data_IF_279410393202
#
_entry.id   IF_279410393202
#
_cell.length_a   1.000
_cell.length_b   1.000
_cell.length_c   1.000
_cell.angle_alpha   90.00
_cell.angle_beta   90.00
_cell.angle_gamma   90.00
#
_symmetry.space_group_name_H-M   'P 1'
#
loop_
_entity.id
_entity.type
_entity.pdbx_description
1 polymer ?
#
# COMPACT_ATOMS: atom_id res chain seq x y z
N UNK A 1 3.24 23.19 3.83
CA UNK A 1 1.89 24.30 3.34
C UNK A 1 1.40 22.84 4.33
N UNK A 2 0.47 23.39 4.92
CA UNK A 2 -0.53 22.93 5.92
C UNK A 2 -2.26 23.61 4.99
N UNK A 3 -2.99 22.20 4.62
CA UNK A 3 -4.25 22.09 4.13
C UNK A 3 -5.05 22.84 5.56
N UNK A 4 -5.76 23.54 5.95
CA UNK A 4 -6.52 23.94 7.34
C UNK A 4 -7.51 23.07 7.28
N UNK A 5 -8.46 23.19 6.46
CA UNK A 5 -9.79 22.84 7.03
C UNK A 5 -10.18 21.63 5.67
N UNK A 6 -10.48 20.35 6.44
CA UNK A 6 -10.88 19.32 5.74
C UNK A 6 -12.46 18.70 6.57
N UNK A 7 -13.57 19.35 5.34
CA UNK A 7 -14.69 19.16 5.36
C UNK A 7 -15.99 17.95 4.60
N UNK A 8 -15.98 16.75 5.38
CA UNK A 8 -16.98 16.04 4.88
C UNK A 8 -18.39 16.80 4.34
N UNK A 9 -18.98 16.37 3.08
CA UNK A 9 -20.61 16.88 2.56
C UNK A 9 -21.31 16.01 3.31
N UNK A 10 -22.42 16.85 3.80
CA UNK A 10 -23.73 16.12 4.36
C UNK A 10 -24.05 14.80 3.02
N UNK A 11 -24.32 15.24 2.20
CA UNK A 11 -24.46 13.96 1.13
C UNK A 11 -23.13 13.31 1.42
N UNK A 12 -21.45 13.63 1.46
CA UNK A 12 -21.02 12.34 1.24
C UNK A 12 -20.22 11.65 2.57
N UNK A 13 -20.87 11.78 3.64
CA UNK A 13 -21.46 11.73 4.80
C UNK A 13 -22.30 10.06 4.41
N UNK A 14 -23.73 10.45 3.58
CA UNK A 14 -24.47 9.35 3.19
C UNK A 14 -23.89 8.66 2.62
N UNK A 15 -22.99 8.81 1.50
CA UNK A 15 -22.43 8.00 0.53
C UNK A 15 -21.09 7.28 1.50
N UNK A 16 -20.67 7.79 2.91
CA UNK A 16 -19.77 6.87 3.48
C UNK A 16 -20.59 5.96 3.96
N UNK A 17 -21.30 6.24 4.82
CA UNK A 17 -21.85 5.47 5.39
C UNK A 17 -22.99 3.71 4.94
N UNK A 18 -23.33 4.39 3.65
CA UNK A 18 -23.72 2.99 2.68
C UNK A 18 -22.64 2.11 2.32
N UNK A 19 -21.20 3.42 2.19
CA UNK A 19 -20.08 2.35 1.87
C UNK A 19 -19.77 1.37 3.06
N UNK A 20 -20.14 1.82 4.24
CA UNK A 20 -20.03 1.12 5.78
C UNK A 20 -21.14 -0.01 5.48
N UNK A 21 -22.08 0.08 4.76
CA UNK A 21 -23.89 -0.68 4.78
C UNK A 21 -22.90 -2.16 3.48
N UNK A 22 -21.59 -1.72 2.69
CA UNK A 22 -21.29 -2.97 1.85
C UNK A 22 -21.95 -2.82 0.32
N UNK A 23 -22.41 -1.55 0.39
CA UNK A 23 -22.41 -0.43 -0.87
C UNK A 23 -21.18 -0.40 -1.68
N UNK A 24 -20.54 -0.30 -2.65
CA UNK A 24 -19.43 -0.06 -3.18
C UNK A 24 -19.77 1.58 -3.65
N UNK A 25 -18.70 2.13 -3.05
CA UNK A 25 -18.23 3.55 -3.26
C UNK A 25 -16.86 3.65 -4.79
N UNK A 26 -17.03 4.44 -5.74
CA UNK A 26 -15.97 5.05 -6.37
C UNK A 26 -16.30 6.45 -6.59
N UNK A 27 -14.88 6.94 -6.55
CA UNK A 27 -14.51 7.74 -6.09
C UNK A 27 -14.42 8.37 -8.15
N UNK A 28 -14.84 9.30 -8.54
CA UNK A 28 -15.04 9.63 -9.98
C UNK A 28 -14.21 10.58 -10.33
N UNK A 29 -13.93 11.55 -9.78
CA UNK A 29 -13.14 12.74 -10.27
C UNK A 29 -12.57 13.35 -8.79
N UNK A 30 -11.56 14.19 -8.88
CA UNK A 30 -10.88 15.31 -7.91
C UNK A 30 -11.00 16.67 -9.14
N UNK A 31 -11.43 17.92 -8.09
CA UNK A 31 -11.77 18.86 -8.71
C UNK A 31 -10.76 19.77 -7.98
N UNK A 32 -10.23 20.79 -8.53
CA UNK A 32 -9.58 22.29 -7.96
C UNK A 32 -10.65 23.17 -8.23
N UNK A 33 -10.50 23.99 -7.06
CA UNK A 33 -11.68 25.34 -7.20
C UNK A 33 -10.55 26.37 -6.71
N UNK A 34 -10.99 28.02 -7.33
CA UNK A 34 -10.34 28.52 -7.38
C UNK A 34 -10.47 29.99 -6.37
N UNK A 35 -11.92 29.71 -5.75
CA UNK A 35 -12.72 30.31 -4.67
C UNK A 35 -12.53 29.75 -3.66
N UNK A 36 -13.05 30.74 -2.51
CA UNK A 36 -13.01 30.87 -1.03
C UNK A 36 -14.55 30.37 -0.54
N UNK A 37 -14.77 29.20 0.40
CA UNK A 37 -16.52 29.50 0.89
C UNK A 37 -16.02 29.42 2.28
N UNK A 38 -16.97 30.03 3.44
CA UNK A 38 -17.11 30.19 4.34
C UNK A 38 -16.76 28.73 5.05
N UNK A 39 -16.15 28.60 5.95
CA UNK A 39 -15.61 27.20 6.66
C UNK A 39 -16.62 26.40 7.50
N UNK A 40 -17.66 27.17 7.82
CA UNK A 40 -18.96 26.83 8.76
C UNK A 40 -20.03 26.28 7.51
N UNK A 41 -19.85 26.50 6.77
CA UNK A 41 -20.66 26.08 5.40
C UNK A 41 -20.38 25.12 4.90
N UNK A 42 -19.01 24.54 4.51
CA UNK A 42 -18.20 23.71 3.78
C UNK A 42 -19.22 22.43 3.39
N UNK A 43 -19.69 21.83 5.02
CA UNK A 43 -19.87 20.51 4.70
C UNK A 43 -21.33 20.62 4.03
N UNK A 44 -21.94 21.84 3.51
CA UNK A 44 -22.82 21.87 3.16
C UNK A 44 -22.95 22.20 1.25
N UNK A 45 -21.79 22.25 0.78
CA UNK A 45 -21.43 22.71 -0.74
C UNK A 45 -21.86 21.44 -0.95
N UNK A 46 -21.83 21.53 -2.59
CA UNK A 46 -22.25 20.51 -3.94
C UNK A 46 -21.26 20.64 -4.62
N UNK A 47 -20.48 21.74 -4.61
CA UNK A 47 -19.54 21.83 -5.18
C UNK A 47 -18.45 22.80 -5.20
N UNK A 48 -16.78 22.67 -5.55
CA UNK A 48 -16.08 23.91 -5.65
C UNK A 48 -16.82 25.77 -5.47
N UNK A 49 -16.21 26.31 -5.19
CA UNK A 49 -15.94 27.91 -5.34
C UNK A 49 -14.75 28.18 -6.46
N UNK A 50 -15.61 29.36 -7.35
CA UNK A 50 -15.04 29.66 -8.12
C UNK A 50 -14.74 29.07 -9.42
N UNK A 51 -13.67 29.33 -9.91
CA UNK A 51 -13.54 27.94 -10.97
C UNK A 51 -13.32 27.40 -11.17
N UNK A 52 -13.26 26.29 -11.92
CA UNK A 52 -13.56 24.71 -11.37
C UNK A 52 -12.18 24.14 -12.28
N UNK A 53 -11.21 23.55 -11.84
CA UNK A 53 -10.08 22.73 -12.72
C UNK A 53 -10.11 21.23 -12.07
N UNK A 54 -9.98 20.79 -13.65
CA UNK A 54 -10.03 19.42 -13.21
C UNK A 54 -8.81 18.83 -13.05
N UNK A 55 -8.59 17.86 -11.45
CA UNK A 55 -7.29 17.55 -11.12
C UNK A 55 -7.44 15.97 -11.54
N UNK A 56 -6.04 15.42 -11.52
CA UNK A 56 -5.98 13.70 -11.95
C UNK A 56 -5.73 12.86 -10.63
N UNK A 57 -6.69 11.75 -11.04
CA UNK A 57 -6.46 10.94 -9.65
C UNK A 57 -5.37 9.67 -10.23
N UNK A 58 -4.19 9.75 -9.10
CA UNK A 58 -3.23 8.97 -9.33
C UNK A 58 -3.47 7.27 -9.02
N UNK A 59 -4.06 7.16 -7.69
CA UNK A 59 -4.67 5.59 -7.32
C UNK A 59 -5.25 6.01 -5.78
N UNK A 60 -5.12 4.67 -5.37
CA UNK A 60 -6.31 4.54 -3.84
C UNK A 60 -5.08 3.71 -3.51
N UNK A 61 -4.88 3.52 -2.11
CA UNK A 61 -4.18 2.60 -1.46
C UNK A 61 -5.52 2.22 0.15
N UNK A 62 -4.98 1.28 -0.11
CA UNK A 62 -5.67 1.15 1.57
C UNK A 62 -4.67 1.33 2.46
N UNK A 63 -4.90 1.81 3.69
CA UNK A 63 -3.36 2.57 4.61
C UNK A 63 -4.20 2.21 6.40
N UNK A 64 -3.80 2.14 7.25
CA UNK A 64 -4.16 1.63 8.70
C UNK A 64 -3.70 3.59 9.06
N UNK A 65 -4.63 4.25 9.64
CA UNK A 65 -4.30 5.07 9.91
C UNK A 65 -4.70 5.26 11.42
N UNK A 66 -3.95 5.81 12.58
CA UNK A 66 -4.24 6.04 13.97
C UNK A 66 -5.43 4.70 15.05
N UNK A 67 -4.72 3.15 14.21
CA UNK A 67 -5.46 2.08 13.95
C UNK A 67 -6.68 1.41 13.66
N UNK A 68 -6.93 2.98 13.10
CA UNK A 68 -8.35 2.86 11.76
C UNK A 68 -7.98 2.51 10.49
N UNK A 69 -8.88 2.09 10.02
CA UNK A 69 -9.23 1.43 8.07
C UNK A 69 -8.91 2.45 7.67
N UNK A 70 -8.15 3.17 6.76
CA UNK A 70 -8.38 4.00 6.15
C UNK A 70 -7.92 4.03 4.46
N UNK A 71 -8.22 5.03 3.54
CA UNK A 71 -8.12 5.04 2.28
C UNK A 71 -7.21 6.50 1.98
N UNK A 72 -5.76 5.75 1.56
CA UNK A 72 -5.16 7.20 0.86
C UNK A 72 -5.44 7.69 -0.70
N UNK A 73 -6.38 9.01 -1.07
CA UNK A 73 -6.16 9.00 -2.31
C UNK A 73 -4.87 10.04 -2.45
N UNK A 74 -4.67 9.23 -4.07
CA UNK A 74 -3.21 10.87 -4.40
C UNK A 74 -3.90 11.31 -5.72
N UNK A 75 -3.34 12.83 -5.58
CA UNK A 75 -4.08 13.53 -6.65
C UNK A 75 -3.22 14.15 -7.01
N UNK A 76 -2.70 14.35 -8.69
CA UNK A 76 -2.04 14.96 -9.53
C UNK A 76 -2.55 16.74 -9.65
N UNK A 77 -1.97 17.34 -9.79
CA UNK A 77 -2.33 18.33 -9.73
C UNK A 77 -1.01 19.22 -10.49
N UNK A 78 -1.33 19.54 -11.95
CA UNK A 78 -0.21 20.01 -12.85
C UNK A 78 -0.70 21.38 -13.62
N UNK A 79 0.52 22.32 -14.12
CA UNK A 79 0.31 23.85 -14.60
C UNK A 79 -1.38 23.43 -15.74
N UNK A 80 -2.05 24.64 -15.56
CA UNK A 80 -2.99 24.93 -15.93
C UNK A 80 -2.88 25.79 -17.62
N UNK A 81 -4.15 25.89 -18.15
CA UNK A 81 -4.04 26.90 -19.72
C UNK A 81 -3.58 28.26 -19.11
N UNK A 82 -4.29 28.56 -17.97
CA UNK A 82 -3.49 29.99 -17.44
C UNK A 82 -3.37 29.95 -15.39
N UNK A 83 -2.76 30.66 -15.30
CA UNK A 83 -2.10 31.22 -13.79
C UNK A 83 -3.51 31.10 -12.80
N UNK A 84 -3.89 29.96 -11.80
CA UNK A 84 -4.28 30.58 -11.01
C UNK A 84 -3.98 30.52 -9.56
N UNK A 85 -5.08 30.59 -8.58
CA UNK A 85 -4.81 29.87 -6.97
C UNK A 85 -5.49 28.99 -6.90
N UNK A 86 -5.25 27.71 -6.25
CA UNK A 86 -6.07 26.83 -5.81
C UNK A 86 -6.14 26.82 -4.63
N UNK A 87 -7.34 27.05 -4.47
CA UNK A 87 -7.87 27.41 -2.78
C UNK A 87 -8.82 25.94 -2.19
N UNK A 88 -9.21 25.31 -2.95
CA UNK A 88 -10.14 24.00 -2.98
C UNK A 88 -9.93 23.25 -3.60
N UNK A 89 -9.79 21.78 -2.85
CA UNK A 89 -9.49 20.22 -3.78
C UNK A 89 -10.68 19.49 -3.14
N UNK A 90 -11.55 19.56 -4.09
CA UNK A 90 -12.84 18.40 -3.82
C UNK A 90 -12.52 17.44 -4.26
N UNK A 91 -13.20 16.04 -3.82
CA UNK A 91 -13.43 14.56 -4.63
C UNK A 91 -14.79 14.26 -4.19
N UNK A 92 -15.11 13.87 -5.86
CA UNK A 92 -16.67 13.39 -6.15
C UNK A 92 -16.76 12.33 -5.92
N UNK A 93 -17.88 11.33 -5.84
CA UNK A 93 -18.06 9.71 -5.90
C UNK A 93 -19.34 9.61 -5.96
N UNK A 94 -19.65 8.23 -6.39
CA UNK A 94 -20.87 7.95 -6.77
C UNK A 94 -21.01 6.16 -6.12
N UNK A 95 -22.54 5.92 -5.40
CA UNK A 95 -22.75 4.84 -5.55
C UNK A 95 -22.48 3.94 -7.08
N UNK A 96 -22.41 2.45 -6.48
CA UNK A 96 -23.18 1.50 -7.86
C UNK A 96 -24.43 1.62 -8.14
N UNK A 97 -24.45 2.00 -9.74
CA UNK A 97 -25.77 2.07 -9.90
C UNK A 97 -26.15 3.70 -10.00
N UNK A 98 -25.83 4.62 -9.40
CA UNK A 98 -26.21 5.99 -9.17
C UNK A 98 -25.30 6.73 -10.93
N UNK A 99 -26.83 7.44 -10.84
CA UNK A 99 -26.36 8.35 -12.46
C UNK A 99 -25.33 9.60 -12.08
N UNK A 100 -25.31 10.13 -10.86
CA UNK A 100 -24.78 11.52 -10.97
C UNK A 100 -23.79 11.27 -9.57
N UNK A 101 -23.04 12.43 -9.71
CA UNK A 101 -21.54 12.03 -8.72
C UNK A 101 -22.16 12.91 -7.90
N UNK A 102 -21.89 12.70 -6.77
CA UNK A 102 -21.79 13.58 -5.51
C UNK A 102 -20.75 14.21 -4.57
N UNK A 103 -20.48 15.85 -4.30
CA UNK A 103 -18.96 16.06 -3.51
C UNK A 103 -19.20 14.78 -2.13
N UNK A 104 -18.53 14.16 -1.93
CA UNK A 104 -17.65 13.84 -0.57
C UNK A 104 -17.36 14.09 0.28
N UNK A 105 -16.15 15.00 -0.23
CA UNK A 105 -15.46 15.73 0.92
C UNK A 105 -14.45 16.85 0.20
N UNK A 106 -14.04 17.91 0.88
CA UNK A 106 -13.99 19.44 0.16
C UNK A 106 -12.12 19.84 1.81
N UNK A 107 -11.67 20.09 0.79
CA UNK A 107 -10.33 20.17 1.33
C UNK A 107 -9.95 22.15 1.10
N UNK A 108 -9.65 22.65 1.97
CA UNK A 108 -9.60 24.25 2.03
C UNK A 108 -8.19 24.92 2.57
N UNK A 109 -7.85 25.60 1.89
CA UNK A 109 -6.34 26.77 1.99
C UNK A 109 -6.80 27.99 1.96
N UNK A 110 -7.33 29.09 2.55
CA UNK A 110 -7.18 30.00 2.84
C UNK A 110 -6.18 30.78 2.26
N UNK A 111 -4.83 30.40 2.40
CA UNK A 111 -3.76 31.01 1.78
C UNK A 111 -3.62 30.66 -0.22
N UNK A 112 -4.08 29.44 -0.31
CA UNK A 112 -4.17 28.60 -1.58
C UNK A 112 -2.88 28.27 -1.93
N UNK A 113 -2.71 27.59 -3.01
CA UNK A 113 -1.08 27.26 -3.75
C UNK A 113 -1.60 28.07 -5.21
N UNK A 114 -0.48 28.81 -5.52
CA UNK A 114 -0.45 29.47 -7.42
C UNK A 114 0.03 27.97 -7.62
N UNK A 115 -1.03 27.90 -8.71
CA UNK A 115 -1.03 27.10 -9.84
C UNK A 115 -0.48 27.70 -11.23
N UNK A 116 0.67 27.36 -11.36
CA UNK A 116 1.33 28.17 -13.17
C UNK A 116 0.58 28.24 -14.45
N UNK A 117 0.74 28.71 -15.37
CA UNK A 117 0.07 28.15 -16.38
C UNK A 117 1.14 27.29 -16.95
N UNK A 118 0.71 25.79 -17.61
CA UNK A 118 1.57 25.19 -18.31
C UNK A 118 3.13 25.88 -19.00
N UNK A 119 2.32 27.26 -19.82
CA UNK A 119 2.99 27.98 -20.77
C UNK A 119 4.31 28.48 -20.14
N UNK A 120 3.94 28.51 -18.49
CA UNK A 120 5.26 29.55 -18.38
C UNK A 120 5.77 28.09 -17.39
N UNK A 121 5.62 26.89 -16.73
CA UNK A 121 5.82 26.09 -16.03
C UNK A 121 5.74 24.68 -16.70
N UNK A 122 6.37 24.19 -17.50
CA UNK A 122 5.98 22.64 -18.22
C UNK A 122 5.69 21.79 -17.43
N UNK A 123 6.78 21.80 -16.29
CA UNK A 123 7.44 20.88 -15.09
C UNK A 123 6.67 20.88 -13.83
N UNK A 124 5.82 22.11 -13.91
CA UNK A 124 4.97 22.06 -12.42
C UNK A 124 4.19 21.17 -12.47
N UNK A 125 4.59 20.34 -11.02
CA UNK A 125 3.86 19.11 -10.59
C UNK A 125 3.89 19.23 -8.91
N UNK A 126 2.44 19.03 -8.82
CA UNK A 126 2.69 18.48 -7.63
C UNK A 126 1.34 17.84 -6.78
N UNK A 127 1.85 16.74 -5.59
CA UNK A 127 0.81 15.42 -5.72
C UNK A 127 0.59 16.15 -4.27
N UNK A 128 -1.33 15.67 -4.09
CA UNK A 128 -1.45 15.99 -2.96
C UNK A 128 -2.33 14.68 -2.56
N UNK A 129 -2.28 14.87 -1.07
CA UNK A 129 -2.67 13.27 -0.97
C UNK A 129 -3.94 13.53 0.43
N UNK A 130 -5.04 12.98 0.44
CA UNK A 130 -6.42 12.69 1.27
C UNK A 130 -6.13 11.57 1.74
N UNK A 131 -6.82 11.01 3.04
CA UNK A 131 -6.97 10.51 3.96
C UNK A 131 -8.48 10.21 3.99
N UNK A 132 -9.22 9.00 3.55
CA UNK A 132 -10.61 9.20 4.26
C UNK A 132 -10.48 8.03 5.15
N UNK A 133 -10.70 8.04 6.18
CA UNK A 133 -11.05 7.12 7.34
C UNK A 133 -12.06 6.40 7.33
N UNK A 134 -12.26 5.24 7.26
CA UNK A 134 -13.62 4.19 7.27
C UNK A 134 -13.69 2.74 8.09
N UNK A 135 -14.78 2.42 8.05
CA UNK A 135 -14.22 0.66 8.58
C UNK A 135 -14.03 0.11 7.69
N UNK A 136 -13.49 -0.82 8.02
CA UNK A 136 -12.38 -1.90 6.89
C UNK A 136 -13.15 -2.69 6.27
N UNK A 137 -14.31 -2.69 6.32
CA UNK A 137 -15.66 -3.48 5.25
C UNK A 137 -16.16 -2.38 4.10
N UNK A 138 -15.51 -1.01 4.51
CA UNK A 138 -16.10 -0.41 3.55
C UNK A 138 -15.15 -0.64 1.87
N UNK A 139 -15.82 -0.85 1.08
CA UNK A 139 -15.29 -0.92 -0.55
C UNK A 139 -15.62 0.38 -1.46
N UNK A 140 -14.16 1.15 -1.25
CA UNK A 140 -14.21 2.39 -2.12
C UNK A 140 -13.19 2.07 -3.00
N UNK A 141 -13.29 2.19 -4.67
CA UNK A 141 -12.28 2.26 -5.32
C UNK A 141 -12.39 3.24 -6.53
N UNK A 142 -11.68 4.07 -7.39
CA UNK A 142 -11.25 4.78 -7.77
C UNK A 142 -11.78 5.01 -9.72
N UNK A 143 -12.26 5.71 -10.18
CA UNK A 143 -12.48 5.31 -11.39
C UNK A 143 -11.13 6.24 -12.17
N UNK A 144 -10.22 5.60 -12.18
CA UNK A 144 -8.53 5.97 -12.99
C UNK A 144 -8.89 6.19 -14.47
N UNK A 145 -8.32 7.28 -15.17
CA UNK A 145 -8.04 7.62 -16.75
C UNK A 145 -7.91 6.57 -17.69
N UNK A 146 -7.80 6.54 -19.07
CA UNK A 146 -8.16 5.19 -19.40
C UNK A 146 -6.02 4.93 -19.63
N UNK A 147 -5.64 6.47 -19.64
CA UNK A 147 -4.57 6.17 -19.70
C UNK A 147 -3.49 5.75 -18.52
N UNK A 148 -3.97 6.45 -17.09
CA UNK A 148 -3.29 5.82 -15.86
C UNK A 148 -3.65 4.25 -16.02
N UNK A 149 -5.30 3.81 -16.13
CA UNK A 149 -5.37 2.55 -16.04
C UNK A 149 -4.13 1.42 -16.86
N UNK A 150 -3.73 2.13 -18.15
CA UNK A 150 -2.71 1.51 -18.68
C UNK A 150 -1.37 1.58 -18.40
N UNK A 151 -0.94 2.59 -17.99
CA UNK A 151 -0.26 2.68 -16.98
C UNK A 151 -0.02 1.57 -16.10
N UNK A 152 -0.71 1.79 -14.99
CA UNK A 152 -1.02 0.86 -13.86
C UNK A 152 -0.72 -1.03 -14.19
N UNK A 153 -1.47 -1.45 -15.71
CA UNK A 153 -1.35 -2.74 -15.87
C UNK A 153 0.16 -3.04 -16.63
N UNK A 154 0.52 -1.63 -17.12
CA UNK A 154 2.06 -1.82 -17.53
C UNK A 154 3.19 -1.92 -16.09
N UNK A 155 3.05 -1.25 -15.27
CA UNK A 155 3.53 -1.58 -14.14
C UNK A 155 3.74 -2.66 -13.32
N UNK A 156 2.44 -3.29 -13.17
CA UNK A 156 2.01 -4.45 -12.68
C UNK A 156 2.89 -5.28 -13.55
N UNK A 157 2.30 -5.59 -15.00
CA UNK A 157 3.24 -7.05 -15.80
C UNK A 157 4.69 -6.65 -15.41
N UNK A 158 5.22 -5.05 -15.43
CA UNK A 158 6.97 -4.97 -15.31
C UNK A 158 7.37 -5.48 -14.01
N UNK A 159 6.42 -5.62 -12.97
CA UNK A 159 6.60 -5.64 -11.56
C UNK A 159 6.86 -7.58 -11.65
N UNK A 160 5.73 -8.06 -12.05
CA UNK A 160 5.75 -9.66 -12.33
C UNK A 160 7.05 -10.07 -13.50
N UNK A 161 7.15 -9.71 -14.29
CA UNK A 161 8.33 -10.30 -15.26
C UNK A 161 9.56 -10.08 -14.13
N UNK A 162 9.96 -9.18 -13.36
CA UNK A 162 10.39 -8.58 -12.42
C UNK A 162 10.74 -10.07 -11.62
N UNK A 163 9.75 -9.93 -10.90
CA UNK A 163 9.51 -10.71 -9.76
C UNK A 163 9.75 -12.66 -10.10
N UNK A 164 9.37 -13.17 -11.38
CA UNK A 164 9.48 -13.94 -11.68
C UNK A 164 10.54 -14.52 -12.38
N UNK A 165 11.15 -13.31 -12.73
CA UNK A 165 12.67 -13.64 -13.78
C UNK A 165 13.84 -14.30 -13.35
N UNK A 166 14.58 -15.06 -13.41
CA UNK A 166 15.36 -16.00 -12.41
C UNK A 166 16.95 -15.37 -12.15
N UNK A 167 17.15 -14.29 -13.48
CA UNK A 167 18.17 -13.44 -13.12
C UNK A 167 17.61 -12.17 -11.59
N UNK A 168 16.16 -12.09 -11.86
CA UNK A 168 16.11 -11.09 -10.62
C UNK A 168 15.97 -11.82 -8.87
N UNK A 169 17.12 -10.69 -8.30
CA UNK A 169 17.72 -11.08 -7.06
C UNK A 169 18.36 -12.50 -7.28
N UNK A 170 19.36 -12.83 -8.02
CA UNK A 170 19.99 -13.93 -8.10
C UNK A 170 20.48 -13.83 -6.95
N UNK A 171 21.66 -13.30 -6.71
CA UNK A 171 22.42 -12.84 -5.73
C UNK A 171 21.21 -13.76 -4.02
N UNK A 172 20.34 -13.50 -3.79
CA UNK A 172 19.25 -13.53 -2.92
C UNK A 172 19.00 -14.95 -2.91
N UNK A 173 18.28 -15.09 -3.82
CA UNK A 173 18.50 -16.82 -4.14
C UNK A 173 19.23 -17.34 -4.31
N UNK A 174 20.54 -16.98 -4.83
CA UNK A 174 21.50 -17.71 -4.03
C UNK A 174 22.38 -18.04 -2.94
N UNK A 175 22.01 -16.80 -2.02
CA UNK A 175 21.88 -16.87 -0.58
C UNK A 175 21.48 -17.84 0.18
N UNK A 176 19.91 -17.89 -0.18
CA UNK A 176 18.94 -18.39 0.15
C UNK A 176 19.03 -19.87 0.32
N UNK A 177 19.31 -20.05 -1.20
CA UNK A 177 19.71 -22.08 -1.46
C UNK A 177 21.17 -22.31 -0.54
N UNK A 178 22.05 -21.37 -0.47
CA UNK A 178 23.03 -22.13 -0.03
C UNK A 178 22.64 -21.89 1.84
N UNK A 179 22.01 -21.20 2.36
CA UNK A 179 21.41 -21.34 3.48
C UNK A 179 20.69 -22.39 3.76
N UNK A 180 19.67 -22.87 2.88
CA UNK A 180 19.06 -23.78 3.16
C UNK A 180 19.56 -25.28 3.41
N UNK A 181 21.07 -25.43 2.03
CA UNK A 181 22.10 -26.63 2.03
C UNK A 181 22.54 -26.61 3.29
N UNK A 182 23.22 -25.64 4.15
CA UNK A 182 23.57 -25.43 5.23
C UNK A 182 22.83 -26.15 6.33
N UNK A 183 21.58 -25.56 6.73
CA UNK A 183 20.87 -26.28 7.44
C UNK A 183 20.19 -27.40 6.93
N UNK A 184 20.05 -27.84 5.93
CA UNK A 184 20.12 -29.19 5.87
C UNK A 184 21.51 -30.57 6.27
N UNK A 185 22.24 -29.97 6.04
CA UNK A 185 23.51 -30.65 6.38
C UNK A 185 23.60 -30.45 7.95
N UNK A 186 23.19 -29.35 8.41
CA UNK A 186 23.10 -29.64 9.86
C UNK A 186 22.27 -30.13 10.40
N UNK A 187 20.85 -30.13 9.86
CA UNK A 187 19.80 -31.12 10.51
C UNK A 187 20.30 -32.83 10.40
N UNK A 188 21.16 -33.31 9.28
CA UNK A 188 21.96 -34.21 8.83
C UNK A 188 22.64 -34.58 9.85
N UNK A 189 23.43 -33.98 10.21
CA UNK A 189 24.44 -34.06 11.69
C UNK A 189 23.83 -34.27 12.97
N UNK A 190 22.90 -33.38 13.12
CA UNK A 190 22.35 -33.89 14.27
C UNK A 190 21.41 -34.99 14.24
N UNK A 191 20.68 -35.45 13.83
CA UNK A 191 20.51 -36.46 13.47
C UNK A 191 21.18 -37.71 13.54
N UNK A 192 22.25 -37.68 13.34
CA UNK A 192 23.60 -38.57 12.55
C UNK A 192 24.15 -38.95 14.82
N UNK A 193 24.81 -37.81 14.62
CA UNK A 193 25.63 -37.32 15.96
C UNK A 193 24.50 -37.58 17.21
N UNK A 194 22.98 -38.00 17.50
CA UNK A 194 22.08 -37.77 18.24
C UNK A 194 21.38 -38.80 18.64
N UNK A 195 20.58 -39.31 17.37
CA UNK A 195 19.61 -39.70 17.13
C UNK A 195 20.17 -41.73 16.57
N UNK A 196 20.74 -41.55 15.75
CA UNK A 196 21.75 -42.74 15.23
C UNK A 196 23.16 -42.44 14.63
N UNK A 197 23.98 -42.92 16.08
CA UNK A 197 25.60 -42.89 15.47
C UNK A 197 25.87 -43.87 14.00
N UNK A 198 25.97 -43.30 13.03
CA UNK A 198 26.47 -43.94 12.04
C UNK A 198 27.72 -45.04 12.53
N UNK A 199 28.62 -44.19 13.58
CA UNK A 199 30.09 -45.06 13.66
C UNK A 199 29.46 -46.33 14.78
N UNK A 200 29.01 -47.78 14.30
CA UNK A 200 29.68 -48.76 15.81
C UNK A 200 30.92 -49.15 15.35
N UNK A 201 31.66 -48.96 16.50
CA UNK A 201 32.96 -49.21 16.29
C UNK A 201 32.92 -50.68 16.91
N UNK A 202 33.03 -51.47 16.45
CA UNK A 202 33.03 -53.10 16.88
C UNK A 202 34.90 -53.10 17.12
N UNK A 203 34.84 -53.64 18.49
CA UNK A 203 35.89 -53.91 18.92
C UNK A 203 36.10 -55.84 18.97
N UNK A 204 36.90 -56.02 18.78
CA UNK A 204 37.43 -57.31 19.29
C UNK A 204 37.95 -58.05 20.13
N UNK A 205 38.57 -56.56 21.22
CA UNK A 205 38.43 -57.18 22.51
C UNK A 205 38.63 -55.55 22.88
N UNK A 206 38.39 -55.23 24.50
CA UNK A 206 38.30 -54.14 25.03
C UNK A 206 39.90 -53.68 26.08
N UNK A 207 40.15 -54.80 25.40
CA UNK A 207 41.88 -54.96 26.69
C UNK A 207 43.04 -54.10 26.01
N UNK A 208 42.96 -52.87 26.73
CA UNK A 208 43.82 -52.09 26.78
C UNK A 208 43.55 -50.78 26.16
N UNK A 209 42.04 -50.62 25.88
CA UNK A 209 40.87 -49.41 25.86
C UNK A 209 40.65 -48.99 26.85
N UNK A 210 40.63 -47.21 26.98
CA UNK A 210 40.10 -46.59 28.02
C UNK A 210 39.25 -46.11 27.12
N UNK A 211 38.21 -45.91 27.42
CA UNK A 211 36.82 -46.01 26.76
C UNK A 211 35.95 -44.67 27.71
N UNK A 212 36.31 -43.13 27.67
CA UNK A 212 35.13 -42.33 28.17
C UNK A 212 33.79 -42.48 28.08
N UNK A 213 32.95 -42.61 28.48
CA UNK A 213 31.33 -42.86 27.88
C UNK A 213 30.65 -43.80 28.95
N UNK A 214 29.55 -44.09 29.30
CA UNK A 214 28.89 -44.72 30.10
C UNK A 214 27.96 -45.80 29.11
N UNK A 215 28.67 -47.14 29.77
CA UNK A 215 27.98 -48.71 28.80
C UNK A 215 26.71 -48.77 29.13
N UNK A 216 25.89 -48.81 28.29
CA UNK A 216 24.53 -49.06 28.28
C UNK A 216 24.48 -50.95 27.57
N UNK A 217 24.09 -51.35 28.72
CA UNK A 217 23.81 -52.77 28.74
C UNK A 217 22.88 -53.35 27.59
N UNK A 218 21.79 -52.19 27.94
CA UNK A 218 20.52 -52.72 27.19
C UNK A 218 21.05 -52.73 25.48
N UNK A 219 21.63 -51.89 25.07
CA UNK A 219 21.89 -51.35 23.60
C UNK A 219 22.85 -52.00 23.17
N UNK A 220 23.73 -52.37 24.32
CA UNK A 220 24.97 -52.96 24.41
C UNK A 220 25.98 -52.12 23.18
N UNK A 221 26.40 -50.90 24.07
CA UNK A 221 26.94 -49.69 23.40
C UNK A 221 27.25 -48.73 24.46
N UNK A 222 28.41 -48.27 24.08
CA UNK A 222 28.95 -47.13 25.16
C UNK A 222 28.06 -46.10 24.51
N UNK A 223 27.45 -44.90 25.48
CA UNK A 223 27.15 -43.77 24.71
C UNK A 223 28.10 -42.56 25.36
N UNK A 224 28.57 -41.68 24.67
CA UNK A 224 29.25 -40.60 25.75
C UNK A 224 28.68 -39.13 25.45
#
# INVERSE_FOLDING_TARGET
>A
MSWETLAYTDAGIELLMDAVSGKQLTITQAVGGSGLANAAVLHAQTDVTGERHALELLGIKSVEENGNAARRVKIRITGAEDTYTLHQIALFGRQTGAAEDTLLLLVQDDRGVEIPAASTDQEFEFVFTVVIVISRDAEIVINLSAEMQSLQLFVEERIQEHDLSPESHKDLRIAAAKMQADIDILQLKIATDVTANPFSVTFESLDGLTVTGVWNADLSRIEF
#
